data_IF_018297298732
#
_entry.id   IF_018297298732
#
_cell.length_a   1.000
_cell.length_b   1.000
_cell.length_c   1.000
_cell.angle_alpha   90.00
_cell.angle_beta   90.00
_cell.angle_gamma   90.00
#
_symmetry.space_group_name_H-M   'P 1'
#
loop_
_entity.id
_entity.type
_entity.pdbx_description
1 polymer ?
#
# COMPACT_ATOMS: atom_id res chain seq x y z
N UNK A 1 -30.67 -5.43 -26.89
CA UNK A 1 -30.02 -5.48 -25.53
C UNK A 1 -30.33 -3.86 -24.47
N UNK A 2 -29.98 -3.24 -25.14
CA UNK A 2 -30.72 -1.92 -23.93
C UNK A 2 -32.38 -1.44 -23.94
N UNK A 3 -32.86 -1.77 -24.75
CA UNK A 3 -34.14 -1.20 -24.69
C UNK A 3 -35.13 -2.11 -23.63
N UNK A 4 -34.90 -3.46 -23.73
CA UNK A 4 -35.88 -4.10 -22.14
C UNK A 4 -35.42 -3.74 -21.12
N UNK A 5 -33.67 -4.09 -20.65
CA UNK A 5 -32.71 -3.40 -19.31
C UNK A 5 -34.34 -2.25 -18.98
N UNK A 6 -33.62 -1.03 -19.99
CA UNK A 6 -34.16 -0.05 -19.44
C UNK A 6 -35.81 -0.19 -18.91
N UNK A 7 -36.89 -0.82 -19.71
CA UNK A 7 -38.32 -0.44 -19.56
C UNK A 7 -38.36 -1.43 -18.25
N UNK A 8 -37.61 -2.63 -17.78
CA UNK A 8 -37.69 -3.49 -16.72
C UNK A 8 -37.23 -2.61 -15.64
N UNK A 9 -36.05 -1.70 -15.59
CA UNK A 9 -35.77 -0.95 -14.44
C UNK A 9 -36.72 0.39 -14.28
N UNK A 10 -37.69 0.98 -15.20
CA UNK A 10 -38.38 2.04 -15.14
C UNK A 10 -39.70 1.19 -14.22
N UNK A 11 -39.68 0.10 -14.97
CA UNK A 11 -41.20 -0.56 -14.41
C UNK A 11 -41.30 -1.33 -13.14
N UNK A 12 -40.15 -1.88 -12.89
CA UNK A 12 -40.17 -2.86 -12.00
C UNK A 12 -40.68 -3.59 -11.43
N UNK A 13 -41.38 -3.31 -10.33
CA UNK A 13 -42.60 -3.45 -9.86
C UNK A 13 -43.88 -4.22 -10.82
N UNK A 14 -44.62 -3.84 -11.88
CA UNK A 14 -45.23 -3.77 -12.51
C UNK A 14 -44.63 -5.07 -13.33
N UNK A 15 -43.20 -5.00 -13.88
CA UNK A 15 -42.56 -6.36 -14.68
C UNK A 15 -42.65 -7.12 -13.88
N UNK A 16 -41.92 -7.56 -12.40
CA UNK A 16 -41.92 -8.63 -11.54
C UNK A 16 -42.88 -8.84 -10.84
N UNK A 17 -44.11 -7.97 -11.05
CA UNK A 17 -45.86 -9.15 -10.65
C UNK A 17 -45.91 -9.66 -12.13
N UNK A 18 -45.93 -8.80 -12.90
CA UNK A 18 -46.59 -9.88 -14.11
C UNK A 18 -45.87 -11.14 -14.82
N UNK A 19 -44.67 -11.09 -14.38
CA UNK A 19 -43.52 -12.12 -15.04
C UNK A 19 -43.48 -12.94 -13.10
N UNK A 20 -43.47 -12.87 -12.44
CA UNK A 20 -43.94 -13.54 -10.91
C UNK A 20 -44.74 -15.33 -11.03
N UNK A 21 -45.81 -15.23 -11.49
CA UNK A 21 -46.93 -16.28 -12.05
C UNK A 21 -46.50 -17.04 -12.78
N UNK A 22 -45.33 -16.92 -14.20
CA UNK A 22 -44.77 -17.68 -14.47
C UNK A 22 -43.42 -18.20 -13.92
N UNK A 23 -42.99 -17.67 -13.30
CA UNK A 23 -41.63 -17.86 -12.87
C UNK A 23 -41.59 -18.72 -11.68
N UNK A 24 -42.99 -18.49 -11.18
CA UNK A 24 -43.75 -19.65 -9.98
C UNK A 24 -43.61 -21.10 -10.48
N UNK A 25 -44.50 -21.06 -11.75
CA UNK A 25 -44.89 -22.43 -12.39
C UNK A 25 -43.53 -22.53 -12.88
N UNK A 26 -42.49 -22.20 -13.19
CA UNK A 26 -41.22 -22.75 -14.02
C UNK A 26 -40.25 -23.67 -12.67
N UNK A 27 -40.23 -22.63 -11.48
CA UNK A 27 -39.87 -22.86 -9.89
C UNK A 27 -40.54 -24.25 -9.51
N UNK A 28 -41.51 -24.44 -10.11
CA UNK A 28 -42.69 -25.60 -9.25
C UNK A 28 -42.11 -26.73 -10.24
N UNK A 29 -42.11 -26.76 -11.09
CA UNK A 29 -42.02 -27.51 -12.27
C UNK A 29 -40.68 -28.27 -12.29
N UNK A 30 -39.29 -26.90 -11.91
CA UNK A 30 -37.98 -27.75 -12.50
C UNK A 30 -37.31 -27.57 -10.94
N UNK A 31 -38.04 -27.39 -10.12
CA UNK A 31 -37.66 -27.75 -8.42
C UNK A 31 -37.24 -28.81 -7.94
N UNK A 32 -38.48 -29.71 -8.70
CA UNK A 32 -38.07 -31.44 -8.20
C UNK A 32 -36.58 -32.01 -8.99
N UNK A 33 -37.03 -31.46 -9.90
CA UNK A 33 -35.12 -31.72 -10.88
C UNK A 33 -34.27 -31.33 -10.69
N UNK A 34 -34.11 -29.70 -10.14
CA UNK A 34 -32.94 -29.67 -9.67
C UNK A 34 -32.73 -29.87 -8.09
N UNK A 35 -33.47 -30.40 -7.60
CA UNK A 35 -33.39 -31.30 -6.51
C UNK A 35 -32.69 -32.40 -6.31
N UNK A 36 -33.16 -33.12 -7.43
CA UNK A 36 -32.35 -34.77 -8.11
C UNK A 36 -30.99 -34.49 -8.12
N UNK A 37 -31.09 -33.29 -8.79
CA UNK A 37 -29.48 -32.70 -9.37
C UNK A 37 -28.64 -32.69 -8.35
N UNK A 38 -29.13 -31.54 -7.23
CA UNK A 38 -28.43 -31.90 -6.04
C UNK A 38 -27.44 -32.48 -5.06
N UNK A 39 -28.68 -32.98 -4.89
CA UNK A 39 -28.65 -34.37 -4.53
C UNK A 39 -27.97 -35.45 -5.42
N UNK A 40 -27.60 -35.64 -6.20
CA UNK A 40 -26.60 -36.48 -6.82
C UNK A 40 -25.01 -35.38 -6.87
N UNK A 41 -25.23 -33.68 -7.01
CA UNK A 41 -23.96 -33.31 -7.00
C UNK A 41 -23.27 -33.68 -5.12
N UNK A 42 -24.17 -33.75 -4.40
CA UNK A 42 -23.37 -33.78 -3.16
C UNK A 42 -23.16 -35.09 -2.87
N UNK A 43 -24.35 -36.46 -3.15
CA UNK A 43 -23.53 -37.62 -3.66
C UNK A 43 -21.73 -38.15 -4.49
N UNK A 44 -21.54 -37.65 -5.34
CA UNK A 44 -20.63 -37.93 -6.21
C UNK A 44 -19.16 -36.88 -5.09
N UNK A 45 -19.93 -35.04 -4.34
CA UNK A 45 -18.55 -34.28 -3.78
C UNK A 45 -18.24 -35.05 -2.38
N UNK A 46 -18.77 -35.77 -1.94
CA UNK A 46 -18.97 -36.48 -0.57
C UNK A 46 -17.23 -36.79 -0.36
N UNK A 47 -16.91 -37.86 -1.69
CA UNK A 47 -15.28 -38.57 -1.30
C UNK A 47 -14.21 -36.99 -1.38
N UNK A 48 -14.59 -36.20 -2.58
CA UNK A 48 -14.00 -35.31 -2.69
C UNK A 48 -13.78 -34.31 -1.39
N UNK A 49 -14.75 -34.05 -0.57
CA UNK A 49 -14.30 -33.41 0.82
C UNK A 49 -13.48 -34.00 1.29
N UNK A 50 -11.77 -33.94 1.07
CA UNK A 50 -10.42 -33.68 1.87
C UNK A 50 -10.39 -32.21 1.87
N UNK A 51 -10.52 -32.09 3.27
CA UNK A 51 -10.02 -31.05 4.07
C UNK A 51 -10.70 -29.45 2.94
N UNK A 52 -11.67 -28.90 2.48
CA UNK A 52 -11.83 -27.62 2.27
C UNK A 52 -11.55 -26.59 3.74
N UNK A 53 -10.44 -25.94 3.82
CA UNK A 53 -9.70 -25.01 4.75
C UNK A 53 -11.32 -24.00 3.67
N UNK A 54 -12.42 -23.47 4.78
CA UNK A 54 -13.02 -22.74 4.11
C UNK A 54 -12.74 -21.47 3.39
N UNK A 55 -12.55 -22.00 1.18
CA UNK A 55 -12.32 -21.32 0.75
C UNK A 55 -12.91 -19.26 0.36
N UNK A 56 -11.95 -18.68 0.64
CA UNK A 56 -12.73 -17.04 1.03
C UNK A 56 -13.90 -16.82 0.34
N UNK A 57 -15.21 -16.79 0.92
CA UNK A 57 -16.17 -16.72 0.14
C UNK A 57 -16.10 -15.51 -1.46
N UNK A 58 -15.48 -14.51 -1.36
CA UNK A 58 -14.93 -13.73 -2.47
C UNK A 58 -13.15 -13.35 -2.25
N UNK A 59 -12.68 -14.08 -3.15
CA UNK A 59 -11.39 -13.82 -3.82
C UNK A 59 -10.74 -12.48 -4.05
N UNK A 60 -10.01 -11.92 -3.63
CA UNK A 60 -8.77 -10.51 -4.02
C UNK A 60 -9.27 -10.46 -5.57
N UNK A 61 -9.17 -11.03 -6.58
CA UNK A 61 -9.76 -11.05 -8.29
C UNK A 61 -11.09 -10.35 -8.40
N UNK A 62 -12.43 -10.94 -7.41
CA UNK A 62 -13.62 -10.84 -7.28
C UNK A 62 -13.78 -9.90 -6.74
N UNK A 63 -13.11 -9.15 -5.41
CA UNK A 63 -13.09 -8.03 -5.27
C UNK A 63 -12.68 -6.42 -5.99
N UNK A 64 -11.34 -7.21 -6.60
CA UNK A 64 -11.50 -5.71 -8.17
C UNK A 64 -12.18 -5.93 -9.10
N UNK A 65 -12.73 -6.81 -9.73
CA UNK A 65 -14.02 -6.98 -10.52
C UNK A 65 -14.68 -5.88 -9.94
N UNK A 66 -15.37 -6.22 -8.85
CA UNK A 66 -16.58 -5.21 -8.07
C UNK A 66 -16.02 -3.84 -8.12
N UNK A 67 -14.76 -3.82 -7.73
CA UNK A 67 -14.41 -2.19 -7.54
C UNK A 67 -14.11 -1.41 -8.85
N UNK A 68 -13.59 -2.15 -9.78
CA UNK A 68 -13.82 -1.82 -11.35
C UNK A 68 -14.73 -1.72 -11.94
N UNK A 69 -16.10 -2.59 -11.01
CA UNK A 69 -17.41 -2.11 -11.67
C UNK A 69 -18.36 -1.26 -11.20
N UNK A 70 -17.88 -0.43 -10.47
CA UNK A 70 -18.91 1.02 -10.05
C UNK A 70 -18.87 1.44 -10.36
N UNK A 71 -20.74 1.88 -10.86
CA UNK A 71 -20.97 2.82 -11.80
C UNK A 71 -20.71 4.35 -11.70
N UNK A 72 -20.06 5.07 -12.37
CA UNK A 72 -19.86 6.59 -12.23
C UNK A 72 -20.97 7.38 -11.42
N UNK A 73 -22.40 6.64 -11.06
CA UNK A 73 -23.48 7.27 -10.82
C UNK A 73 -23.72 6.39 -9.25
N UNK A 74 -22.93 5.92 -8.21
CA UNK A 74 -22.75 5.08 -7.55
C UNK A 74 -22.53 6.45 -6.59
N UNK A 75 -22.12 6.22 -5.15
CA UNK A 75 -22.49 6.92 -3.87
C UNK A 75 -20.37 7.35 -3.69
N UNK A 76 -19.85 6.34 -4.04
CA UNK A 76 -18.48 5.64 -4.16
C UNK A 76 -18.06 6.85 -5.53
N UNK A 77 -17.79 7.61 -5.04
CA UNK A 77 -16.60 8.71 -6.50
C UNK A 77 -15.60 7.77 -6.56
N UNK A 78 -14.63 8.28 -7.55
CA UNK A 78 -13.43 7.88 -8.18
C UNK A 78 -12.45 7.79 -7.30
N UNK A 79 -11.82 8.49 -6.31
CA UNK A 79 -10.73 8.95 -5.49
C UNK A 79 -11.11 7.24 -4.37
N UNK A 80 -12.29 7.09 -4.18
CA UNK A 80 -12.31 6.00 -3.06
C UNK A 80 -12.69 5.05 -3.80
N UNK A 81 -12.58 4.46 -4.73
CA UNK A 81 -12.50 3.47 -5.70
C UNK A 81 -11.09 2.88 -6.43
N UNK A 82 -10.32 3.97 -6.26
CA UNK A 82 -8.69 4.23 -6.42
C UNK A 82 -8.54 3.82 -5.17
N UNK A 83 -8.68 4.24 -3.73
CA UNK A 83 -7.72 4.28 -2.48
C UNK A 83 -8.41 2.20 -2.35
N UNK A 84 -9.41 2.13 -2.44
CA UNK A 84 -9.90 0.58 -2.25
C UNK A 84 -8.85 -0.36 -3.13
N UNK A 85 -8.14 0.05 -4.30
CA UNK A 85 -7.66 -0.58 -5.33
C UNK A 85 -6.09 -0.75 -4.37
N UNK A 86 -5.89 0.57 -4.56
CA UNK A 86 -4.25 0.32 -3.59
C UNK A 86 -3.94 -0.26 -2.44
N UNK A 87 -5.47 -0.45 -1.52
CA UNK A 87 -5.56 -0.90 -0.54
C UNK A 87 -5.24 -2.75 -0.84
N UNK A 88 -5.77 -3.37 -2.10
CA UNK A 88 -5.42 -4.77 -2.13
C UNK A 88 -4.43 -4.90 -2.79
N UNK A 89 -3.44 -3.77 -3.59
CA UNK A 89 -1.94 -3.91 -3.72
C UNK A 89 -1.14 -3.36 -2.72
N UNK A 90 -1.76 -2.91 -1.80
CA UNK A 90 -0.92 -2.65 -0.66
C UNK A 90 0.28 -4.19 0.08
N UNK A 91 -0.43 -5.36 0.19
CA UNK A 91 0.14 -6.54 0.73
C UNK A 91 0.62 -7.21 0.00
N UNK A 92 0.88 -6.73 -1.60
CA UNK A 92 1.57 -7.43 -2.63
C UNK A 92 2.68 -6.99 -2.73
N UNK A 93 2.87 -5.35 -2.52
CA UNK A 93 3.89 -4.67 -2.91
C UNK A 93 5.03 -5.06 -1.87
N UNK A 94 6.40 -4.69 -2.60
CA UNK A 94 7.12 -4.79 -1.79
C UNK A 94 8.22 -3.65 -1.89
N UNK A 95 9.25 -3.51 -0.32
CA UNK A 95 10.47 -2.61 -0.37
C UNK A 95 10.97 -1.99 -1.67
N UNK A 96 11.34 -3.21 -2.37
CA UNK A 96 12.13 -2.91 -3.65
C UNK A 96 11.07 -2.21 -4.10
N UNK A 97 9.95 -1.67 -4.63
CA UNK A 97 9.30 -1.50 -5.54
C UNK A 97 9.38 0.23 -4.93
N UNK A 98 9.39 0.42 -3.96
CA UNK A 98 8.78 1.78 -3.00
C UNK A 98 9.95 2.47 -2.96
N UNK A 99 11.21 2.01 -2.65
CA UNK A 99 12.03 3.05 -2.31
C UNK A 99 13.02 4.08 -2.58
N UNK A 100 13.71 4.36 -2.64
CA UNK A 100 14.24 5.77 -2.86
C UNK A 100 15.56 5.36 -2.92
N UNK A 101 16.28 5.01 -4.27
CA UNK A 101 17.29 4.60 -4.45
C UNK A 101 18.89 5.30 -3.81
N UNK A 102 19.61 4.39 -3.40
CA UNK A 102 20.51 4.95 -2.33
C UNK A 102 21.22 6.13 -3.33
N UNK A 103 21.73 6.16 -5.13
CA UNK A 103 21.76 7.54 -5.80
C UNK A 103 21.82 8.88 -5.24
N UNK A 104 20.28 8.75 -5.37
CA UNK A 104 19.29 9.77 -5.29
C UNK A 104 19.20 10.54 -3.52
N UNK A 105 19.57 9.64 -2.36
CA UNK A 105 19.46 10.34 -1.20
C UNK A 105 20.75 11.12 -1.01
N UNK A 106 20.15 12.11 -0.13
CA UNK A 106 21.21 13.33 0.38
C UNK A 106 21.98 12.63 1.62
N UNK A 107 23.20 12.36 1.73
CA UNK A 107 24.33 11.54 2.41
C UNK A 107 24.80 12.65 3.91
N UNK A 108 24.74 12.54 5.27
CA UNK A 108 26.50 13.11 5.58
C UNK A 108 27.26 12.26 5.61
N UNK A 109 28.73 12.52 6.24
CA UNK A 109 29.35 11.58 6.53
C UNK A 109 30.45 11.76 7.79
N UNK A 110 30.36 10.49 8.39
CA UNK A 110 30.69 10.41 9.53
C UNK A 110 31.92 11.01 9.93
N UNK A 111 32.75 11.81 9.62
CA UNK A 111 33.82 13.08 9.76
C UNK A 111 33.37 14.22 9.33
N UNK A 112 32.65 14.38 8.94
CA UNK A 112 31.90 15.96 9.06
C UNK A 112 31.99 16.74 10.37
N UNK A 113 32.40 17.86 10.21
CA UNK A 113 32.36 18.83 11.77
C UNK A 113 31.01 19.25 11.49
N UNK A 114 30.00 20.20 12.37
CA UNK A 114 28.70 20.41 12.31
C UNK A 114 29.00 21.41 11.22
N UNK A 115 29.61 22.70 10.94
CA UNK A 115 29.71 23.33 10.09
C UNK A 115 29.26 22.83 8.35
N UNK A 116 29.79 21.55 8.47
CA UNK A 116 30.45 21.09 6.92
C UNK A 116 28.68 20.47 7.14
N UNK A 117 28.63 19.54 8.06
CA UNK A 117 26.65 19.30 8.25
C UNK A 117 25.72 20.22 7.86
N UNK A 118 25.75 21.35 8.43
CA UNK A 118 24.81 22.19 8.01
C UNK A 118 24.73 23.32 6.92
N UNK A 119 25.96 22.76 5.66
CA UNK A 119 26.12 23.54 4.62
C UNK A 119 24.92 22.55 3.79
N UNK A 120 24.98 21.33 4.06
CA UNK A 120 24.24 20.12 3.50
C UNK A 120 22.90 20.50 3.82
N UNK A 121 22.77 20.48 5.49
CA UNK A 121 21.07 20.71 5.11
C UNK A 121 20.48 21.58 5.21
N UNK A 122 21.43 22.42 5.21
CA UNK A 122 20.74 24.09 4.89
C UNK A 122 19.99 23.80 3.81
N UNK A 123 20.33 22.88 2.60
CA UNK A 123 19.34 22.87 1.01
C UNK A 123 18.86 21.68 0.97
N UNK A 124 18.64 21.25 2.23
CA UNK A 124 17.82 19.56 2.31
C UNK A 124 16.63 20.40 2.89
N UNK A 125 15.66 19.03 2.15
CA UNK A 125 14.39 19.45 2.96
C UNK A 125 13.68 18.14 3.83
N UNK A 126 14.85 17.16 4.12
CA UNK A 126 14.51 15.97 5.10
C UNK A 126 14.53 15.99 6.34
N UNK A 127 13.77 14.90 7.32
CA UNK A 127 13.75 15.42 8.83
C UNK A 127 15.40 14.48 9.26
N UNK A 128 15.30 13.68 8.28
CA UNK A 128 16.25 12.63 8.66
C UNK A 128 17.45 12.42 7.73
N UNK A 129 18.54 12.49 7.69
CA UNK A 129 19.99 11.90 6.87
C UNK A 129 20.14 10.64 7.22
N UNK A 130 21.21 9.49 6.16
CA UNK A 130 22.00 8.44 6.50
C UNK A 130 23.06 8.87 6.94
N UNK A 131 23.80 8.70 7.75
CA UNK A 131 25.39 8.75 7.86
C UNK A 131 26.22 7.95 7.62
N UNK A 132 27.25 8.16 6.47
CA UNK A 132 27.86 7.02 5.92
C UNK A 132 29.79 7.10 6.40
N UNK A 133 30.46 5.65 6.54
CA UNK A 133 31.83 6.08 6.36
C UNK A 133 32.46 6.16 5.64
N UNK A 134 33.65 6.22 5.28
CA UNK A 134 34.60 6.68 4.28
C UNK A 134 34.64 6.00 3.06
N UNK A 135 33.89 4.32 3.41
CA UNK A 135 33.65 3.32 2.36
C UNK A 135 32.09 4.07 1.84
N UNK A 136 31.46 4.78 2.04
CA UNK A 136 30.32 5.02 1.80
C UNK A 136 28.75 3.92 2.19
N UNK A 137 29.80 3.38 3.32
CA UNK A 137 28.40 2.76 3.98
C UNK A 137 28.09 2.98 5.00
N UNK A 138 26.31 2.87 4.97
CA UNK A 138 25.52 3.26 5.87
C UNK A 138 25.84 2.90 7.28
N UNK A 139 26.26 4.38 7.90
CA UNK A 139 26.75 3.40 9.95
C UNK A 139 25.59 4.30 10.93
N UNK A 140 24.86 5.26 10.97
CA UNK A 140 24.01 5.71 11.49
C UNK A 140 22.95 7.02 10.62
N UNK A 141 22.44 7.61 11.31
CA UNK A 141 21.71 8.68 11.06
C UNK A 141 21.61 9.73 11.79
N UNK A 142 21.26 10.84 11.27
CA UNK A 142 20.61 12.07 11.63
C UNK A 142 19.49 12.71 11.70
N UNK A 143 19.15 13.36 13.14
CA UNK A 143 17.63 13.62 13.04
C UNK A 143 17.72 14.87 12.88
N UNK A 144 17.62 15.78 11.80
CA UNK A 144 17.95 17.16 11.69
C UNK A 144 17.66 18.40 12.82
N UNK A 145 16.43 18.27 13.55
CA UNK A 145 15.96 18.58 14.63
C UNK A 145 16.41 18.49 15.26
N UNK A 146 16.89 17.45 15.92
CA UNK A 146 17.98 16.88 17.17
C UNK A 146 19.44 17.60 17.17
N UNK A 147 19.63 17.68 15.97
CA UNK A 147 21.32 18.41 15.37
C UNK A 147 21.02 19.89 15.56
N UNK A 148 20.20 20.78 15.29
CA UNK A 148 19.96 21.98 15.10
C UNK A 148 19.67 22.45 16.92
N UNK A 149 19.08 21.64 17.68
CA UNK A 149 19.10 21.53 19.01
C UNK A 149 20.06 21.60 19.71
N UNK A 150 21.11 20.80 19.09
CA UNK A 150 21.92 20.33 20.04
C UNK A 150 23.43 21.75 19.45
N UNK A 151 23.64 21.41 18.04
CA UNK A 151 24.15 22.90 17.49
C UNK A 151 24.37 24.25 18.41
N UNK A 152 22.87 24.05 18.46
CA UNK A 152 22.34 25.42 19.37
C UNK A 152 23.26 26.12 21.04
N UNK A 153 22.82 24.35 21.44
CA UNK A 153 23.85 24.57 22.43
C UNK A 153 25.08 24.49 22.56
N UNK A 154 26.18 23.91 21.37
CA UNK A 154 27.02 23.35 21.46
C UNK A 154 27.66 23.64 19.96
N UNK A 155 28.43 24.83 19.80
CA UNK A 155 28.74 25.10 18.31
C UNK A 155 29.90 24.07 17.74
N UNK A 156 30.46 23.64 18.50
CA UNK A 156 31.83 22.51 17.84
C UNK A 156 30.98 21.03 18.20
N UNK A 157 29.74 21.00 18.11
CA UNK A 157 29.15 19.41 17.57
C UNK A 157 29.16 18.69 16.32
N UNK A 158 29.94 17.23 16.47
CA UNK A 158 30.12 17.08 14.98
C UNK A 158 28.47 15.88 14.59
N UNK A 159 28.69 15.08 13.47
CA UNK A 159 27.80 14.50 13.03
C UNK A 159 27.95 13.45 13.71
N UNK A 160 28.95 12.59 14.22
CA UNK A 160 29.53 11.89 15.09
C UNK A 160 28.83 11.52 16.41
N UNK A 161 29.11 12.75 16.83
CA UNK A 161 28.43 12.93 18.54
C UNK A 161 26.73 13.08 18.59
N UNK A 162 26.23 12.74 17.19
CA UNK A 162 24.53 13.35 17.18
C UNK A 162 24.36 12.04 16.60
N UNK A 163 24.61 11.10 16.17
CA UNK A 163 24.21 9.58 15.11
C UNK A 163 23.47 9.28 16.09
N UNK A 164 22.39 8.66 15.52
CA UNK A 164 21.41 7.79 16.07
C UNK A 164 22.03 6.44 15.13
N UNK A 165 21.69 5.04 15.80
CA UNK A 165 21.14 3.62 15.12
C UNK A 165 20.67 3.88 14.12
N UNK A 166 21.20 3.19 13.02
CA UNK A 166 20.09 3.14 11.77
C UNK A 166 19.46 1.91 11.79
N UNK A 167 18.51 1.63 11.24
CA UNK A 167 17.83 0.09 10.88
C UNK A 167 17.86 -0.11 9.70
N UNK A 168 17.77 -1.80 9.73
CA UNK A 168 17.95 -1.90 7.89
C UNK A 168 16.94 -2.87 7.87
N UNK A 169 16.79 -3.07 6.65
CA UNK A 169 15.48 -3.93 6.17
C UNK A 169 15.91 -4.34 4.58
N UNK A 170 15.41 -5.72 4.30
CA UNK A 170 15.75 -6.41 3.02
C UNK A 170 14.17 -6.03 2.41
N UNK A 171 15.46 -6.37 0.57
CA UNK A 171 14.30 -5.53 -0.22
C UNK A 171 13.04 -6.37 -1.17
N UNK A 172 13.20 -7.61 -0.06
CA UNK A 172 11.99 -8.84 -0.37
C UNK A 172 11.13 -8.94 0.89
N UNK A 173 10.79 -7.71 1.42
CA UNK A 173 9.82 -7.73 2.51
C UNK A 173 8.66 -6.46 2.07
N UNK A 174 7.34 -7.30 2.44
CA UNK A 174 6.10 -6.82 1.88
C UNK A 174 6.08 -5.58 2.58
N UNK A 175 5.85 -4.29 1.92
CA UNK A 175 5.42 -2.78 2.96
C UNK A 175 4.33 -3.13 3.68
N UNK A 176 3.58 -3.66 4.13
CA UNK A 176 2.62 -3.67 5.18
C UNK A 176 2.83 -4.71 6.33
N UNK A 177 4.12 -5.18 6.14
CA UNK A 177 5.09 -6.30 7.03
C UNK A 177 6.11 -5.17 8.00
N UNK A 178 6.64 -4.53 6.91
CA UNK A 178 7.62 -3.33 7.40
C UNK A 178 6.82 -2.34 7.97
N UNK A 179 5.18 -1.70 7.32
CA UNK A 179 5.02 -0.10 7.92
C UNK A 179 4.84 -1.06 9.59
N UNK A 180 4.08 -2.30 9.62
CA UNK A 180 3.14 -2.68 10.73
C UNK A 180 5.51 -2.61 11.60
N UNK A 181 6.08 -3.13 11.49
CA UNK A 181 7.37 -3.35 12.05
C UNK A 181 7.89 -2.19 12.84
N UNK A 182 8.29 -1.27 11.33
CA UNK A 182 8.42 0.25 11.91
C UNK A 182 7.64 0.90 12.76
N UNK A 183 6.22 0.50 12.70
CA UNK A 183 5.61 1.60 13.65
C UNK A 183 5.69 0.76 15.12
N UNK A 184 5.63 -0.43 15.33
CA UNK A 184 6.14 -1.03 16.17
C UNK A 184 7.58 -0.47 17.26
N UNK A 185 8.49 -0.22 16.24
CA UNK A 185 9.73 0.05 16.56
C UNK A 185 9.82 1.44 16.83
N UNK A 186 9.22 2.20 16.40
CA UNK A 186 9.13 3.72 16.15
C UNK A 186 9.84 4.22 15.24
N UNK A 187 10.34 3.92 14.10
CA UNK A 187 11.31 3.89 13.30
C UNK A 187 10.57 4.75 11.94
N UNK A 188 11.01 5.35 11.91
CA UNK A 188 10.08 6.33 10.61
C UNK A 188 10.92 6.11 9.02
N UNK A 189 12.61 5.62 8.69
CA UNK A 189 13.89 5.65 8.17
C UNK A 189 14.10 4.11 8.36
N UNK A 190 14.11 3.60 6.99
CA UNK A 190 15.19 2.46 6.89
C UNK A 190 15.88 2.09 6.04
N UNK A 191 16.89 1.80 5.82
CA UNK A 191 18.00 1.75 4.54
C UNK A 191 18.13 0.17 4.28
N UNK A 192 17.53 0.17 2.70
CA UNK A 192 17.46 -1.32 2.27
C UNK A 192 18.49 -2.21 1.94
N UNK A 193 18.72 -3.05 1.74
CA UNK A 193 19.84 -4.06 1.70
C UNK A 193 18.79 -5.27 0.61
N UNK A 194 20.19 -5.18 -0.69
CA UNK A 194 19.64 -6.57 -1.37
C UNK A 194 20.37 -7.73 -0.55
N UNK A 195 19.61 -8.64 -1.54
CA UNK A 195 20.85 -10.18 -0.85
C UNK A 195 22.11 -10.60 -0.85
N UNK A 196 22.61 -9.52 -1.11
CA UNK A 196 24.13 -9.48 -0.95
C UNK A 196 24.58 -8.67 0.42
N UNK A 197 23.48 -7.63 0.98
CA UNK A 197 23.91 -7.14 1.63
C UNK A 197 24.30 -5.75 1.29
N UNK A 198 24.01 -5.22 0.14
CA UNK A 198 24.62 -4.23 -0.43
C UNK A 198 22.87 -3.44 -0.46
N UNK A 199 23.68 -2.19 -0.08
CA UNK A 199 22.84 -1.01 0.51
C UNK A 199 22.56 -0.65 -1.23
N UNK A 200 20.52 -0.82 -1.43
CA UNK A 200 20.53 -0.04 -2.59
C UNK A 200 19.81 1.02 -2.29
N UNK A 201 19.27 1.27 -1.23
CA UNK A 201 17.86 2.51 -1.31
C UNK A 201 17.82 2.52 0.19
N UNK A 202 16.64 3.49 0.31
CA UNK A 202 16.43 4.03 1.91
C UNK A 202 14.83 4.08 1.68
N UNK A 203 14.11 3.38 2.61
CA UNK A 203 12.31 3.51 2.85
C UNK A 203 12.17 4.20 3.77
N UNK A 204 10.96 4.93 3.95
CA UNK A 204 10.53 5.81 4.97
C UNK A 204 8.86 5.59 5.43
N UNK A 205 7.99 5.75 6.20
CA UNK A 205 6.91 5.47 6.33
C UNK A 205 6.06 6.50 5.68
N UNK A 206 6.62 7.49 5.36
CA UNK A 206 6.07 8.39 4.30
C UNK A 206 5.63 7.94 3.12
N UNK A 207 6.87 7.13 2.20
CA UNK A 207 7.25 6.43 0.87
C UNK A 207 6.02 5.41 0.90
N UNK A 208 5.71 4.59 2.19
CA UNK A 208 4.97 3.38 2.15
C UNK A 208 3.86 3.68 2.38
N UNK A 209 2.98 5.06 2.49
CA UNK A 209 1.78 5.81 2.95
C UNK A 209 1.28 6.13 1.53
N UNK A 210 2.15 6.64 0.91
CA UNK A 210 2.19 7.12 -0.57
C UNK A 210 1.44 6.35 -1.33
N UNK A 211 2.11 4.75 -1.60
CA UNK A 211 1.20 3.86 -2.48
C UNK A 211 -0.04 3.24 -2.05
N UNK A 212 -0.52 3.65 -0.12
CA UNK A 212 -1.91 3.35 -0.59
C UNK A 212 -2.62 4.54 0.08
N UNK A 213 -2.24 5.92 0.01
CA UNK A 213 -2.90 7.19 -0.58
C UNK A 213 -2.54 7.53 -2.21
N UNK A 214 -2.03 7.50 -2.87
CA UNK A 214 -1.54 8.00 -3.77
C UNK A 214 -0.62 9.38 -3.71
N UNK A 215 -0.44 9.71 -4.56
CA UNK A 215 0.42 11.06 -4.86
C UNK A 215 -0.41 12.30 -3.85
N UNK A 216 -0.21 12.44 -2.66
CA UNK A 216 -0.52 13.37 -2.38
C UNK A 216 -0.05 14.76 -2.55
N UNK A 217 -0.96 15.19 -3.55
CA UNK A 217 -0.70 16.86 -4.44
C UNK A 217 -0.99 17.68 -2.94
N UNK A 218 0.39 18.58 -2.47
CA UNK A 218 0.46 19.72 -1.84
C UNK A 218 0.06 21.10 -2.38
N UNK A 219 -0.99 21.61 -1.79
CA UNK A 219 -1.07 23.10 -2.54
C UNK A 219 -0.46 23.86 -3.02
N UNK A 220 1.03 23.89 -2.69
CA UNK A 220 2.59 24.14 -2.91
C UNK A 220 3.00 23.25 -4.91
N UNK A 221 2.12 22.47 -4.59
CA UNK A 221 2.97 21.17 -6.50
C UNK A 221 2.16 22.30 -7.39
N UNK A 222 1.23 22.88 -7.28
CA UNK A 222 0.54 23.40 -8.73
C UNK A 222 1.28 24.90 -8.56
N UNK A 223 1.96 25.58 -8.55
CA UNK A 223 2.77 26.63 -8.65
C UNK A 223 4.35 26.17 -10.08
N UNK A 224 4.43 24.77 -9.62
CA UNK A 224 5.94 24.40 -10.24
C UNK A 224 5.96 24.31 -11.98
N UNK A 225 4.40 24.03 -12.23
CA UNK A 225 3.36 23.65 -13.48
C UNK A 225 3.20 24.56 -14.42
N UNK A 226 3.46 25.74 -14.37
CA UNK A 226 3.21 27.42 -14.93
C UNK A 226 4.08 27.49 -15.51
#
# INVERSE_FOLDING_TARGET
EMIPKRFAKANSEKFSLAVAGSLLFFMKVLGPLAFIFSAISRLVSKPFKKNEEEEPTVTEDELYDIIESIPEESDIDEEKAELMQSALEFSDTFVREVLTPWDKVVKLRLDMSGDEAMAVIRDDIHSRLPVVDAEGNPVGMVQIRKFLRTRYKNASVSVKDIMDDIHFVNDDIAIDDLLTAMSNDKTHFSVVLDKDGKTIGIVTIEDILEELVGEIYDEDDKEAAE
#
